data_IF_906109370144
#
_entry.id   IF_906109370144
#
_cell.length_a   1.000
_cell.length_b   1.000
_cell.length_c   1.000
_cell.angle_alpha   90.00
_cell.angle_beta   90.00
_cell.angle_gamma   90.00
#
_symmetry.space_group_name_H-M   'P 1'
#
loop_
_entity.id
_entity.type
_entity.pdbx_description
1 polymer ?
#
# COMPACT_ATOMS: atom_id res chain seq x y z
N UNK A 1 -9.65 3.06 -16.48
CA UNK A 1 -9.26 3.46 -15.79
C UNK A 1 -10.23 4.03 -14.72
N UNK A 2 -9.95 4.20 -13.49
CA UNK A 2 -10.98 5.02 -12.70
C UNK A 2 -10.43 5.31 -12.03
N UNK A 3 -10.83 7.09 -11.56
CA UNK A 3 -10.47 7.90 -10.54
C UNK A 3 -11.44 7.92 -9.31
N UNK A 4 -10.31 7.20 -8.18
CA UNK A 4 -10.60 7.32 -6.92
C UNK A 4 -10.74 8.44 -6.11
N UNK A 5 -12.01 9.32 -6.27
CA UNK A 5 -11.93 10.75 -5.55
C UNK A 5 -11.66 10.88 -4.11
N UNK A 6 -11.98 9.65 -3.64
CA UNK A 6 -11.78 9.64 -2.00
C UNK A 6 -10.43 9.62 -1.69
N UNK A 7 -9.44 8.60 -2.36
CA UNK A 7 -8.24 7.98 -1.70
C UNK A 7 -7.42 8.55 -2.57
N UNK A 8 -7.55 9.69 -4.14
CA UNK A 8 -6.58 10.55 -4.69
C UNK A 8 -5.84 9.60 -5.22
N UNK A 9 -5.83 8.31 -6.27
CA UNK A 9 -5.55 7.64 -7.20
C UNK A 9 -6.25 7.56 -8.41
N UNK A 10 -5.65 7.09 -9.31
CA UNK A 10 -5.82 6.34 -10.51
C UNK A 10 -5.98 5.05 -10.58
N UNK A 11 -6.89 4.21 -10.76
CA UNK A 11 -7.15 2.88 -11.12
C UNK A 11 -7.17 2.77 -12.26
N UNK A 12 -6.01 1.58 -12.74
CA UNK A 12 -5.76 1.08 -13.58
C UNK A 12 -5.87 -0.28 -13.83
N UNK A 13 -7.09 -1.11 -14.05
CA UNK A 13 -7.41 -3.05 -14.49
C UNK A 13 -7.07 -2.94 -16.11
N UNK A 14 -6.11 -4.35 -15.99
CA UNK A 14 -5.39 -4.49 -17.67
C UNK A 14 -3.67 -4.15 -17.36
N UNK A 15 -3.68 -4.56 -18.98
CA UNK A 15 -2.26 -4.51 -18.71
C UNK A 15 -1.73 -6.01 -19.68
N UNK A 16 -0.44 -6.20 -19.79
CA UNK A 16 0.20 -6.60 -20.43
C UNK A 16 0.99 -7.66 -19.63
N UNK A 17 0.49 -8.68 -18.43
CA UNK A 17 -0.72 -9.61 -18.40
C UNK A 17 -2.01 -9.09 -18.73
N UNK A 18 -3.12 -9.38 -19.49
CA UNK A 18 -4.46 -8.88 -19.32
C UNK A 18 -5.45 -8.76 -18.08
N UNK A 19 -4.74 -8.86 -16.64
CA UNK A 19 -5.25 -8.90 -15.56
C UNK A 19 -4.30 -7.91 -14.35
N UNK A 20 -3.57 -7.39 -14.51
CA UNK A 20 -2.69 -6.62 -13.68
C UNK A 20 -3.80 -5.61 -12.80
N UNK A 21 -3.62 -5.06 -12.11
CA UNK A 21 -4.44 -3.60 -11.59
C UNK A 21 -3.05 -3.29 -11.14
N UNK A 22 -3.09 -1.70 -11.33
CA UNK A 22 -2.14 -0.80 -11.24
C UNK A 22 -2.58 0.40 -10.61
N UNK A 23 -1.89 1.29 -9.59
CA UNK A 23 -2.38 2.23 -9.20
C UNK A 23 -1.56 3.70 -9.55
N UNK A 24 -2.03 4.76 -9.74
CA UNK A 24 -1.29 5.89 -10.16
C UNK A 24 -1.70 6.64 -8.94
N UNK A 25 -0.70 6.94 -8.48
CA UNK A 25 -0.78 8.16 -7.00
C UNK A 25 0.86 8.83 -7.13
N UNK A 26 0.20 10.49 -6.83
CA UNK A 26 1.18 11.13 -6.68
C UNK A 26 2.60 11.02 -7.89
N UNK A 27 2.21 11.20 -9.15
CA UNK A 27 3.03 10.72 -10.08
C UNK A 27 3.79 9.27 -10.19
N UNK A 28 3.48 8.49 -9.67
CA UNK A 28 3.87 7.25 -9.59
C UNK A 28 3.39 6.00 -9.75
N UNK A 29 3.31 5.23 -10.66
CA UNK A 29 2.82 3.86 -11.28
C UNK A 29 3.08 2.85 -9.93
N UNK A 30 2.46 2.23 -9.70
CA UNK A 30 2.60 1.03 -8.27
C UNK A 30 1.71 -0.31 -8.82
N UNK A 31 2.45 -1.48 -9.21
CA UNK A 31 1.75 -2.70 -9.21
C UNK A 31 0.49 -3.08 -8.07
N UNK A 32 -0.49 -3.22 -8.36
CA UNK A 32 -1.19 -4.09 -6.75
C UNK A 32 -1.19 -5.50 -7.42
N UNK A 33 -1.52 -6.29 -6.03
CA UNK A 33 -1.35 -7.60 -5.78
C UNK A 33 -2.96 -7.78 -5.04
N UNK A 34 -3.83 -7.67 -5.39
CA UNK A 34 -5.10 -7.84 -4.94
C UNK A 34 -5.03 -9.61 -4.54
N UNK A 35 -6.11 -9.97 -3.12
CA UNK A 35 -6.06 -11.34 -3.18
C UNK A 35 -6.72 -11.75 -3.71
N UNK A 36 -8.13 -11.29 -4.37
CA UNK A 36 -9.03 -11.38 -4.96
C UNK A 36 -8.89 -9.89 -6.79
N UNK A 37 -8.96 -11.11 -8.30
CA UNK A 37 -8.44 -10.41 -9.29
C UNK A 37 -9.48 -10.80 -10.32
N UNK A 38 -10.10 -10.10 -11.00
CA UNK A 38 -11.14 -10.02 -12.00
C UNK A 38 -10.45 -11.25 -13.14
N UNK A 39 -10.88 -11.83 -13.95
CA UNK A 39 -10.16 -12.67 -14.97
C UNK A 39 -10.02 -11.57 -16.02
N UNK A 40 -8.57 -12.11 -16.73
CA UNK A 40 -8.67 -11.18 -17.99
C UNK A 40 -9.12 -10.89 -18.44
N UNK A 41 -9.66 -9.56 -19.05
CA UNK A 41 -10.48 -9.12 -19.97
C UNK A 41 -10.19 -7.82 -20.80
N UNK A 42 -10.95 -7.68 -21.50
CA UNK A 42 -10.38 -6.42 -22.50
C UNK A 42 -11.94 -5.22 -22.57
N UNK A 43 -11.69 -4.48 -22.85
CA UNK A 43 -13.19 -3.67 -23.35
C UNK A 43 -14.10 -3.42 -22.29
N UNK A 44 -13.26 -3.17 -21.29
CA UNK A 44 -13.74 -2.92 -19.75
C UNK A 44 -14.44 -1.40 -19.47
N UNK A 45 -15.12 -1.17 -18.37
CA UNK A 45 -15.64 -0.15 -17.87
C UNK A 45 -15.53 -0.09 -16.57
N UNK A 46 -14.91 0.91 -16.20
CA UNK A 46 -13.93 0.86 -14.74
C UNK A 46 -14.44 2.36 -14.15
N UNK A 47 -15.18 2.32 -12.86
CA UNK A 47 -15.79 3.57 -12.68
C UNK A 47 -15.60 3.18 -10.96
N UNK A 48 -15.39 4.55 -10.33
CA UNK A 48 -15.55 4.46 -8.83
C UNK A 48 -17.21 4.81 -8.20
N UNK A 49 -17.85 4.08 -7.42
CA UNK A 49 -18.66 4.54 -6.80
C UNK A 49 -18.25 5.18 -5.49
N UNK A 50 -19.06 6.22 -5.21
CA UNK A 50 -18.60 6.92 -3.84
C UNK A 50 -19.52 6.33 -2.80
N UNK A 51 -20.53 5.66 -2.83
CA UNK A 51 -21.47 5.17 -2.01
C UNK A 51 -21.12 4.37 -1.22
N UNK A 52 -20.45 3.36 -1.72
CA UNK A 52 -20.02 2.24 -1.51
C UNK A 52 -18.14 2.34 -1.32
N UNK A 53 -18.02 3.40 -1.66
CA UNK A 53 -16.26 3.42 -1.63
C UNK A 53 -15.77 2.29 -2.20
N UNK A 54 -15.83 2.01 -3.99
CA UNK A 54 -15.80 0.85 -4.51
C UNK A 54 -15.01 1.22 -5.43
N UNK A 55 -14.42 0.58 -6.34
CA UNK A 55 -14.06 0.72 -8.07
C UNK A 55 -14.60 -0.70 -8.14
N UNK A 56 -15.93 -0.34 -9.46
CA UNK A 56 -16.74 -1.53 -9.96
C UNK A 56 -16.13 -1.60 -11.40
N UNK A 57 -16.49 -2.50 -12.06
CA UNK A 57 -15.59 -3.04 -13.10
C UNK A 57 -16.79 -3.71 -13.86
N UNK A 58 -17.20 -3.25 -15.03
CA UNK A 58 -18.37 -3.65 -16.13
C UNK A 58 -17.66 -4.39 -16.79
N UNK A 59 -18.42 -5.64 -17.13
CA UNK A 59 -18.45 -6.14 -18.62
C UNK A 59 -17.19 -6.51 -19.11
N UNK A 60 -16.74 -6.40 -20.42
CA UNK A 60 -15.46 -7.17 -20.93
C UNK A 60 -15.29 -8.43 -21.87
N UNK A 61 -14.53 -8.62 -22.29
CA UNK A 61 -14.37 -9.72 -23.45
C UNK A 61 -13.18 -10.16 -22.97
N UNK A 62 -13.01 -11.84 -22.65
CA UNK A 62 -11.94 -12.14 -22.44
C UNK A 62 -12.07 -14.16 -22.27
N UNK A 63 -10.74 -14.98 -22.17
CA UNK A 63 -11.13 -15.97 -22.93
C UNK A 63 -11.61 -17.06 -21.56
N UNK A 64 -11.87 -16.28 -20.80
CA UNK A 64 -12.55 -16.80 -19.08
C UNK A 64 -13.17 -16.28 -18.18
N UNK A 65 -14.09 -15.11 -19.05
CA UNK A 65 -14.96 -13.76 -18.37
C UNK A 65 -16.36 -13.75 -19.62
N UNK A 66 -17.32 -13.86 -18.75
CA UNK A 66 -19.05 -13.62 -18.95
C UNK A 66 -19.06 -12.40 -19.47
N UNK A 67 -19.37 -12.40 -20.80
CA UNK A 67 -19.73 -11.52 -21.64
C UNK A 67 -21.03 -10.24 -20.61
N UNK A 68 -21.70 -10.42 -19.30
CA UNK A 68 -22.66 -9.79 -18.74
C UNK A 68 -22.27 -10.11 -17.38
N UNK A 69 -21.05 -9.77 -16.65
CA UNK A 69 -20.38 -10.01 -15.42
C UNK A 69 -20.23 -8.62 -15.25
N UNK A 70 -20.91 -8.27 -13.64
CA UNK A 70 -19.87 -7.28 -12.89
C UNK A 70 -19.54 -7.64 -11.99
N UNK A 71 -17.83 -7.45 -11.84
CA UNK A 71 -17.07 -7.63 -11.21
C UNK A 71 -16.75 -6.56 -10.27
N UNK A 72 -16.97 -6.29 -8.77
CA UNK A 72 -16.87 -5.03 -8.20
C UNK A 72 -14.56 -5.89 -8.10
N UNK A 73 -14.10 -4.85 -8.49
CA UNK A 73 -12.74 -4.85 -8.24
C UNK A 73 -12.80 -3.86 -6.71
N UNK A 74 -13.17 -5.27 -5.52
CA UNK A 74 -12.89 -5.19 -4.04
C UNK A 74 -11.51 -4.90 -4.33
N UNK A 75 -10.86 -3.81 -4.51
CA UNK A 75 -9.13 -2.34 -3.68
C UNK A 75 -9.56 -2.77 -2.29
N UNK A 76 -10.23 -3.78 -1.73
CA UNK A 76 -10.48 -3.93 -0.37
C UNK A 76 -8.81 -3.84 -0.01
N UNK A 77 -8.53 -2.32 0.85
CA UNK A 77 -7.03 -1.77 0.94
C UNK A 77 -6.34 -1.52 0.23
N UNK A 78 -6.52 -0.39 -0.78
CA UNK A 78 -5.68 0.39 -0.80
C UNK A 78 -5.35 0.95 0.59
N UNK A 79 -4.31 0.22 1.06
CA UNK A 79 -3.75 0.66 2.75
C UNK A 79 -3.56 2.22 2.47
N UNK A 80 -3.79 3.17 3.12
CA UNK A 80 -3.43 4.40 3.46
C UNK A 80 -2.06 5.03 3.67
N UNK A 81 -1.15 5.27 3.24
CA UNK A 81 -0.11 5.50 4.35
C UNK A 81 -0.12 5.41 5.07
N UNK A 82 -1.21 5.33 6.23
CA UNK A 82 -1.43 5.39 7.61
C UNK A 82 -1.55 3.57 7.67
N UNK A 83 -2.53 3.35 7.05
CA UNK A 83 -2.87 1.51 7.01
C UNK A 83 -1.32 0.84 7.06
N UNK A 84 -0.71 1.23 5.70
CA UNK A 84 0.08 0.89 5.56
C UNK A 84 1.48 0.74 6.65
N UNK A 85 1.63 2.15 7.22
CA UNK A 85 2.06 2.32 8.47
C UNK A 85 2.20 1.38 9.83
N UNK A 86 0.44 1.39 9.87
CA UNK A 86 -0.30 0.38 10.95
C UNK A 86 0.07 -1.02 10.72
N UNK A 87 0.21 -1.59 9.58
CA UNK A 87 0.82 -2.87 9.17
C UNK A 87 1.99 -3.19 9.47
N UNK A 88 2.94 -2.14 9.69
CA UNK A 88 4.61 -2.41 9.41
C UNK A 88 4.65 -2.39 10.87
N UNK A 89 3.75 -1.31 12.02
CA UNK A 89 3.65 -1.42 13.37
C UNK A 89 3.71 -3.24 14.02
N UNK A 90 2.44 -3.61 13.23
CA UNK A 90 2.39 -4.95 13.60
C UNK A 90 2.77 -5.80 13.17
N UNK A 91 3.81 -5.59 12.04
CA UNK A 91 4.68 -6.55 11.88
C UNK A 91 5.95 -6.59 12.55
N UNK A 92 6.33 -5.04 13.51
CA UNK A 92 7.33 -5.18 14.16
C UNK A 92 6.86 -5.64 15.52
N UNK A 93 5.71 -5.54 15.99
CA UNK A 93 5.22 -6.48 17.22
C UNK A 93 5.30 -7.96 17.02
N UNK A 94 5.47 -8.52 15.38
CA UNK A 94 5.17 -9.79 15.46
C UNK A 94 6.47 -10.44 15.71
N UNK A 95 7.60 -9.50 15.12
CA UNK A 95 9.16 -10.47 16.09
C UNK A 95 9.43 -10.69 17.18
N UNK A 96 10.60 -11.59 16.93
CA UNK A 96 10.88 -11.95 18.35
C UNK A 96 12.06 -11.05 19.22
N UNK A 97 11.43 -10.07 19.28
CA UNK A 97 12.64 -8.97 19.64
C UNK A 97 12.57 -8.76 21.11
N UNK A 98 14.06 -8.05 21.82
CA UNK A 98 13.81 -7.94 22.83
C UNK A 98 13.08 -6.40 23.25
N UNK A 99 12.78 -6.16 24.53
CA UNK A 99 11.77 -4.96 24.35
C UNK A 99 12.52 -3.59 24.18
N UNK A 100 13.86 -3.63 24.37
CA UNK A 100 14.08 -2.63 23.78
C UNK A 100 14.34 -2.16 22.35
N UNK A 101 14.82 -2.91 22.01
CA UNK A 101 14.86 -3.18 20.03
C UNK A 101 13.41 -3.53 19.51
N UNK A 102 12.40 -3.61 20.10
CA UNK A 102 10.65 -2.91 19.83
C UNK A 102 10.64 -1.80 19.61
N UNK A 103 11.39 -0.69 21.14
CA UNK A 103 11.21 0.45 21.32
C UNK A 103 11.34 1.29 20.10
N UNK A 104 12.82 0.71 19.86
CA UNK A 104 13.28 1.83 18.94
C UNK A 104 12.77 1.50 17.64
N UNK A 105 12.58 0.54 17.01
CA UNK A 105 11.66 0.80 15.82
C UNK A 105 10.28 0.82 15.57
N UNK A 106 9.59 0.96 17.30
CA UNK A 106 8.02 1.04 16.77
C UNK A 106 7.84 3.17 17.12
N UNK A 107 8.72 3.54 18.11
CA UNK A 107 8.86 4.64 18.47
C UNK A 107 9.01 5.84 17.12
N UNK A 108 9.53 5.76 15.36
CA UNK A 108 9.04 6.53 14.88
C UNK A 108 7.83 5.93 14.43
N UNK A 109 7.70 4.76 13.89
CA UNK A 109 6.37 4.43 13.54
C UNK A 109 5.39 4.96 14.21
N UNK A 110 4.85 4.92 15.33
CA UNK A 110 4.09 5.63 16.09
C UNK A 110 3.76 7.11 15.12
N UNK A 111 4.81 8.33 15.19
CA UNK A 111 4.69 8.79 14.77
C UNK A 111 4.11 9.16 13.52
N UNK A 112 4.67 8.57 12.61
CA UNK A 112 4.11 8.18 11.21
C UNK A 112 2.91 8.20 11.15
N UNK A 113 2.28 7.36 11.91
CA UNK A 113 0.41 6.54 11.94
C UNK A 113 -0.20 8.39 12.62
N UNK A 114 0.40 9.00 13.48
CA UNK A 114 0.09 10.02 14.04
C UNK A 114 -0.08 11.26 13.04
N UNK A 115 0.95 11.37 12.28
CA UNK A 115 0.85 12.36 11.33
C UNK A 115 0.16 12.41 10.30
N UNK A 116 0.05 10.85 9.65
CA UNK A 116 -0.53 10.51 8.74
C UNK A 116 -2.23 10.31 8.89
N UNK A 117 -2.67 10.16 10.09
CA UNK A 117 -4.29 9.81 10.96
C UNK A 117 -4.54 11.08 11.54
N UNK A 118 -4.12 12.58 11.42
CA UNK A 118 -3.99 13.75 11.90
C UNK A 118 -5.28 14.21 11.02
N UNK A 119 -5.81 14.01 9.52
CA UNK A 119 -6.51 14.32 8.36
C UNK A 119 -6.00 15.95 8.01
N UNK A 120 -4.88 15.80 8.62
CA UNK A 120 -3.63 17.58 7.59
C UNK A 120 -3.03 16.71 6.67
N UNK A 121 -4.04 16.80 5.43
CA UNK A 121 -2.39 16.34 4.35
C UNK A 121 -1.61 17.17 4.02
N UNK A 122 -1.46 17.94 4.58
CA UNK A 122 -0.36 19.12 3.70
C UNK A 122 1.05 19.18 4.39
N UNK A 123 0.98 18.14 5.51
CA UNK A 123 2.25 17.90 6.61
C UNK A 123 2.31 16.21 6.42
N UNK A 124 1.75 15.62 5.67
CA UNK A 124 1.91 13.75 5.25
C UNK A 124 3.53 13.92 4.81
N UNK A 125 3.80 14.71 4.16
CA UNK A 125 5.52 14.28 3.92
C UNK A 125 6.60 14.26 5.07
N UNK A 126 6.25 15.40 6.06
CA UNK A 126 7.28 15.14 7.40
C UNK A 126 6.92 13.57 8.33
N UNK A 127 6.33 13.15 7.53
CA UNK A 127 6.47 11.49 7.88
C UNK A 127 7.32 10.41 6.90
N UNK A 128 7.99 11.15 6.18
CA UNK A 128 9.13 10.53 5.54
C UNK A 128 10.66 10.98 6.21
N UNK A 129 10.71 11.90 7.06
CA UNK A 129 12.13 11.75 7.93
C UNK A 129 11.84 10.79 9.35
N UNK A 130 10.56 10.68 9.95
CA UNK A 130 10.25 9.23 10.54
C UNK A 130 10.38 8.35 10.44
N UNK A 131 10.15 7.80 8.76
CA UNK A 131 10.80 6.68 7.79
C UNK A 131 12.29 6.27 7.81
N UNK A 132 12.60 6.86 7.57
CA UNK A 132 14.03 7.61 7.31
C UNK A 132 14.60 7.08 8.88
N UNK A 133 14.30 7.23 9.62
CA UNK A 133 14.75 7.41 11.18
C UNK A 133 14.19 5.65 11.61
N UNK A 134 13.01 5.20 11.09
CA UNK A 134 13.01 3.77 11.05
C UNK A 134 14.13 3.04 10.55
N UNK A 135 13.95 3.82 9.05
CA UNK A 135 14.82 2.52 8.63
C UNK A 135 16.56 2.29 9.01
N UNK A 136 16.86 3.45 9.63
CA UNK A 136 18.13 3.90 10.28
C UNK A 136 18.50 2.89 11.69
N UNK A 137 17.17 2.78 11.99
CA UNK A 137 17.13 1.65 13.16
C UNK A 137 17.01 0.23 12.88
N UNK A 138 16.46 -0.06 11.68
CA UNK A 138 16.10 -1.51 11.16
C UNK A 138 18.15 -1.95 10.78
N UNK A 139 18.92 -0.92 9.98
CA UNK A 139 20.15 -0.76 9.75
C UNK A 139 20.84 -0.92 10.45
N UNK A 140 20.57 -0.72 12.22
CA UNK A 140 21.50 -0.23 13.46
C UNK A 140 21.31 -1.91 13.88
N UNK A 141 20.10 -2.15 13.84
CA UNK A 141 19.92 -3.83 14.35
C UNK A 141 20.06 -4.56 14.19
N UNK A 142 20.03 -4.72 12.46
CA UNK A 142 20.89 -5.73 11.68
C UNK A 142 22.41 -5.89 11.82
N UNK A 143 23.42 -4.84 12.17
CA UNK A 143 24.51 -4.63 12.15
C UNK A 143 24.90 -5.30 14.13
N UNK A 144 23.75 -5.44 14.54
CA UNK A 144 24.01 -5.46 15.80
C UNK A 144 23.30 -6.82 15.77
N UNK A 145 23.21 -7.70 15.04
CA UNK A 145 22.60 -9.01 14.95
C UNK A 145 21.54 -9.31 15.33
N UNK A 146 20.22 -8.23 15.79
CA UNK A 146 19.21 -8.41 16.71
C UNK A 146 18.07 -8.72 15.70
N UNK A 147 18.45 -7.83 14.78
CA UNK A 147 17.44 -8.79 13.18
C UNK A 147 18.60 -9.29 12.00
N UNK A 148 17.57 -10.47 11.63
CA UNK A 148 18.32 -10.98 10.50
C UNK A 148 18.13 -10.34 9.42
N UNK A 149 19.27 -11.45 8.11
CA UNK A 149 19.21 -9.83 7.38
C UNK A 149 17.41 -9.92 6.86
N UNK A 150 17.47 -11.16 6.49
CA UNK A 150 15.45 -11.33 5.76
C UNK A 150 14.89 -10.18 6.55
N UNK A 151 14.44 -10.33 7.50
CA UNK A 151 13.99 -9.48 8.79
C UNK A 151 13.81 -8.02 8.23
N UNK A 152 15.33 -7.32 8.27
CA UNK A 152 15.31 -6.05 7.94
C UNK A 152 15.66 -5.60 6.80
N UNK A 153 15.56 -6.55 5.67
CA UNK A 153 15.10 -6.25 4.30
C UNK A 153 13.69 -6.21 3.98
N UNK A 154 13.11 -7.17 4.59
CA UNK A 154 11.21 -6.97 4.40
C UNK A 154 11.14 -5.84 5.12
N UNK A 155 11.35 -5.18 6.34
CA UNK A 155 11.17 -4.31 7.00
C UNK A 155 11.28 -2.91 5.93
N UNK A 156 12.84 -2.84 5.65
CA UNK A 156 13.03 -1.88 4.64
C UNK A 156 11.99 -1.36 3.21
N UNK A 157 11.51 -2.72 2.39
CA UNK A 157 11.14 -2.83 1.80
C UNK A 157 9.45 -2.34 1.57
N UNK A 158 8.88 -2.58 3.10
CA UNK A 158 7.68 -1.88 3.68
C UNK A 158 7.58 -0.98 3.47
N UNK A 159 8.80 -0.17 4.38
CA UNK A 159 9.03 1.36 4.76
C UNK A 159 8.89 2.08 3.53
N UNK A 160 9.73 2.06 2.65
CA UNK A 160 10.24 2.36 1.03
C UNK A 160 8.65 2.40 0.61
N UNK A 161 8.10 1.17 0.42
CA UNK A 161 6.76 1.47 -0.39
C UNK A 161 6.04 2.54 0.51
N UNK A 162 5.82 2.43 1.76
CA UNK A 162 5.05 3.79 2.11
C UNK A 162 5.54 4.96 1.24
N UNK A 163 7.00 5.36 2.07
CA UNK A 163 7.69 6.37 1.37
C UNK A 163 7.57 6.88 0.17
N UNK A 164 7.46 5.91 -0.86
CA UNK A 164 6.82 6.06 -2.41
C UNK A 164 5.29 6.74 -2.81
N UNK A 165 4.71 6.01 -1.46
CA UNK A 165 3.07 6.83 -1.95
C UNK A 165 3.02 8.47 -1.23
N UNK A 166 3.90 8.61 -0.49
CA UNK A 166 4.38 9.73 0.40
C UNK A 166 4.97 10.56 -0.30
N UNK A 167 5.50 10.54 -1.70
CA UNK A 167 6.41 11.07 -2.30
C UNK A 167 8.07 11.55 -2.25
N UNK A 168 8.16 10.08 -1.76
CA UNK A 168 9.56 10.49 -0.96
C UNK A 168 10.06 8.74 -1.18
#
# INVERSE_FOLDING_TARGET
MAYDAADGYVLLFGGSPQSDTWEFQAGVWTKLFPSRSPAPRSATSIVYDVADSSVLLFGGVGSSAPIQSITTISVTGTSTAAQASQNLIDTVKSLPLSGIAQTSLLAPLNNVVKILSDKNLTNDISACGKLSSFISAVNNDQRRGILTSEQATQLRELATSIMARLGC
#
